data_IF_183436334414
#
_entry.id   IF_183436334414
#
_cell.length_a   1.000
_cell.length_b   1.000
_cell.length_c   1.000
_cell.angle_alpha   90.00
_cell.angle_beta   90.00
_cell.angle_gamma   90.00
#
_symmetry.space_group_name_H-M   'P 1'
#
loop_
_entity.id
_entity.type
_entity.pdbx_description
1 polymer ?
#
# COMPACT_ATOMS: atom_id res chain seq x y z
N UNK A 1 14.70 -0.99 12.54
CA UNK A 1 15.05 -2.72 12.34
C UNK A 1 13.60 -2.38 13.92
N UNK A 2 13.30 -1.62 14.52
CA UNK A 2 12.54 -1.99 15.92
C UNK A 2 12.17 -0.42 16.29
N UNK A 3 10.99 -0.62 17.34
CA UNK A 3 10.55 0.85 17.65
C UNK A 3 11.65 1.70 18.07
N UNK A 4 12.48 1.51 18.86
CA UNK A 4 13.63 2.38 18.88
C UNK A 4 14.33 3.27 18.22
N UNK A 5 14.83 2.53 16.97
CA UNK A 5 15.28 2.45 15.81
C UNK A 5 14.43 4.17 15.16
N UNK A 6 12.91 3.70 15.43
CA UNK A 6 11.91 4.32 14.60
C UNK A 6 11.66 5.84 15.56
N UNK A 7 11.89 5.56 16.83
CA UNK A 7 11.19 6.95 18.11
C UNK A 7 12.88 7.84 17.51
N UNK A 8 14.30 7.46 17.14
CA UNK A 8 15.46 8.21 16.76
C UNK A 8 14.95 9.07 15.96
N UNK A 9 14.24 8.88 14.63
CA UNK A 9 13.53 9.60 13.67
C UNK A 9 12.61 10.61 13.87
N UNK A 10 11.46 10.17 14.48
CA UNK A 10 9.82 10.48 14.71
C UNK A 10 9.85 11.08 16.26
N UNK A 11 8.89 11.78 16.48
CA UNK A 11 8.35 11.99 17.71
C UNK A 11 6.99 11.54 17.81
N UNK A 12 7.18 10.08 18.34
CA UNK A 12 5.92 9.22 18.60
C UNK A 12 4.68 10.04 19.94
N UNK A 13 3.47 10.45 19.90
CA UNK A 13 2.84 10.65 20.93
C UNK A 13 2.28 9.24 21.34
N UNK A 14 1.59 8.88 22.57
CA UNK A 14 0.97 8.33 23.23
C UNK A 14 0.30 7.13 21.96
N UNK A 15 -0.57 7.79 21.35
CA UNK A 15 -1.25 7.19 20.15
C UNK A 15 -0.88 6.39 19.29
N UNK A 16 0.49 7.36 18.55
CA UNK A 16 1.19 6.62 18.09
C UNK A 16 1.91 5.53 18.68
N UNK A 17 2.52 5.35 19.99
CA UNK A 17 2.92 4.42 20.49
C UNK A 17 2.04 3.31 20.72
N UNK A 18 1.20 3.62 20.94
CA UNK A 18 -0.26 2.38 21.23
C UNK A 18 -0.37 1.43 19.69
N UNK A 19 -0.52 2.54 18.95
CA UNK A 19 -0.19 1.76 17.04
C UNK A 19 0.79 0.89 16.84
N UNK A 20 1.81 1.64 17.07
CA UNK A 20 3.12 0.63 16.73
C UNK A 20 3.29 -0.63 17.71
N UNK A 21 3.10 -0.50 18.63
CA UNK A 21 3.35 -1.48 19.86
C UNK A 21 2.37 -2.71 19.58
N UNK A 22 1.23 -2.23 18.62
CA UNK A 22 -0.06 -3.24 17.92
C UNK A 22 -0.10 -3.43 17.02
N UNK A 23 1.04 -3.03 16.16
CA UNK A 23 1.02 -3.24 14.24
C UNK A 23 2.36 -3.22 14.16
N UNK A 24 3.34 -3.82 14.78
CA UNK A 24 5.02 -3.15 14.49
C UNK A 24 5.56 -4.73 15.31
N UNK A 25 6.50 -5.29 14.69
CA UNK A 25 6.47 -5.21 12.91
C UNK A 25 5.67 -5.40 12.39
N UNK A 26 5.39 -5.10 11.26
CA UNK A 26 4.04 -5.23 10.61
C UNK A 26 3.97 -4.21 9.57
N UNK A 27 2.80 -3.92 9.12
CA UNK A 27 2.52 -3.56 7.59
C UNK A 27 1.65 -2.11 8.39
N UNK A 28 1.81 -1.17 8.84
CA UNK A 28 1.44 0.24 9.72
C UNK A 28 2.92 1.07 9.20
N UNK A 29 2.15 2.32 8.75
CA UNK A 29 2.95 3.05 8.69
C UNK A 29 2.32 4.64 9.07
N UNK A 30 3.40 5.14 9.71
CA UNK A 30 2.82 6.06 11.02
C UNK A 30 3.85 7.55 10.47
N UNK A 31 2.34 8.40 9.98
CA UNK A 31 3.26 9.95 9.75
C UNK A 31 3.30 10.69 11.18
N UNK A 32 4.41 10.78 11.29
CA UNK A 32 4.68 11.52 12.69
C UNK A 32 5.97 13.18 12.58
N UNK A 33 5.69 13.63 13.62
CA UNK A 33 6.80 14.82 13.47
C UNK A 33 8.23 14.29 13.64
N UNK A 34 8.95 15.26 12.77
CA UNK A 34 10.24 14.42 12.35
C UNK A 34 11.28 14.55 13.71
N UNK A 35 11.93 14.01 14.38
CA UNK A 35 13.06 14.59 15.46
C UNK A 35 14.09 14.92 14.66
N UNK A 36 14.79 14.15 13.73
CA UNK A 36 16.47 14.36 13.74
C UNK A 36 16.76 14.35 11.79
N UNK A 37 15.92 15.67 11.64
CA UNK A 37 15.78 15.78 10.17
C UNK A 37 17.24 15.75 9.64
N UNK A 38 18.85 15.97 10.15
CA UNK A 38 19.76 15.41 9.55
C UNK A 38 19.87 13.66 8.52
N UNK A 39 18.97 12.99 9.90
CA UNK A 39 19.07 11.57 9.27
C UNK A 39 18.17 11.53 8.10
N UNK A 40 17.26 12.03 7.86
CA UNK A 40 16.18 11.57 6.98
C UNK A 40 16.53 13.36 5.72
N UNK A 41 16.76 13.07 4.38
CA UNK A 41 16.65 13.71 4.08
C UNK A 41 15.43 14.76 3.22
N UNK A 42 15.94 15.94 2.26
CA UNK A 42 14.24 16.53 2.06
C UNK A 42 12.89 15.65 1.54
N UNK A 43 14.03 15.59 0.17
CA UNK A 43 13.63 14.59 -1.20
C UNK A 43 12.74 13.20 -0.10
N UNK A 44 13.15 12.42 1.10
CA UNK A 44 12.48 11.54 1.34
C UNK A 44 11.66 11.82 2.33
N UNK A 45 11.16 13.10 2.41
CA UNK A 45 10.05 13.37 3.44
C UNK A 45 9.31 14.85 2.27
N UNK A 46 9.38 14.97 1.02
CA UNK A 46 8.60 15.75 0.55
C UNK A 46 9.01 17.35 1.23
N UNK A 47 10.03 17.58 1.54
CA UNK A 47 10.16 18.82 1.98
C UNK A 47 9.58 19.25 3.19
N UNK A 48 8.35 18.28 3.97
CA UNK A 48 7.85 18.22 5.31
C UNK A 48 8.49 18.15 6.46
N UNK A 49 7.80 18.78 7.56
CA UNK A 49 8.13 18.90 8.87
C UNK A 49 7.90 17.28 9.80
N UNK A 50 6.85 16.33 8.94
CA UNK A 50 6.81 14.98 8.99
C UNK A 50 7.44 14.02 8.54
N UNK A 51 7.47 12.90 9.23
CA UNK A 51 8.63 11.58 8.10
C UNK A 51 7.13 10.23 8.33
N UNK A 52 7.52 9.43 7.39
CA UNK A 52 6.38 8.64 7.31
C UNK A 52 7.55 7.42 7.77
N UNK A 53 7.05 6.57 8.76
CA UNK A 53 7.96 5.31 9.37
C UNK A 53 7.32 4.22 9.71
N UNK A 54 7.96 3.11 9.48
CA UNK A 54 7.65 1.89 9.38
C UNK A 54 8.32 0.85 9.97
N UNK A 55 8.12 -0.08 10.80
CA UNK A 55 9.00 -1.48 11.20
C UNK A 55 8.64 -2.10 10.40
N UNK A 56 8.97 -3.08 9.13
CA UNK A 56 8.48 -3.90 8.14
C UNK A 56 8.55 -5.52 9.00
N UNK A 57 7.50 -5.88 8.75
CA UNK A 57 7.03 -7.79 9.30
C UNK A 57 8.46 -8.82 8.77
N UNK A 58 8.96 -8.08 7.54
CA UNK A 58 9.92 -8.95 6.91
C UNK A 58 10.84 -9.62 7.66
N UNK A 59 11.20 -11.11 7.48
CA UNK A 59 12.37 -11.08 8.41
C UNK A 59 13.41 -10.36 7.52
N UNK A 60 14.06 -11.14 6.10
CA UNK A 60 14.91 -10.69 5.48
C UNK A 60 14.78 -9.07 5.25
N UNK A 61 14.22 -8.14 5.19
CA UNK A 61 13.56 -6.55 5.65
C UNK A 61 14.60 -6.14 6.84
N UNK A 62 14.12 -6.64 7.57
CA UNK A 62 14.47 -6.00 9.32
C UNK A 62 16.19 -6.84 9.31
N UNK A 63 16.91 -7.98 8.94
CA UNK A 63 17.92 -8.60 8.59
C UNK A 63 19.08 -7.15 7.55
N UNK A 64 18.64 -6.54 6.77
CA UNK A 64 19.13 -5.97 5.73
C UNK A 64 18.92 -4.54 7.11
N UNK A 65 18.21 -4.21 8.03
CA UNK A 65 17.87 -2.97 8.52
C UNK A 65 19.14 -2.76 9.54
N UNK A 66 18.88 -3.96 10.53
CA UNK A 66 20.14 -4.49 11.03
C UNK A 66 21.25 -4.04 10.94
N UNK A 67 21.92 -5.34 9.33
CA UNK A 67 23.04 -5.40 9.00
C UNK A 67 23.67 -3.94 8.73
N UNK A 68 22.79 -2.72 8.09
CA UNK A 68 22.81 -1.21 7.38
C UNK A 68 22.60 -0.16 9.19
N UNK A 69 22.53 -0.71 9.62
CA UNK A 69 22.49 -0.07 11.29
C UNK A 69 21.96 1.23 10.65
N UNK A 70 20.82 1.95 9.74
CA UNK A 70 20.44 3.57 9.23
C UNK A 70 18.73 2.81 8.77
N UNK A 71 18.34 4.04 8.73
CA UNK A 71 16.61 4.00 8.18
C UNK A 71 17.56 4.11 6.47
N UNK A 72 16.15 3.28 5.94
CA UNK A 72 16.44 3.20 4.74
C UNK A 72 15.18 3.72 3.63
N UNK A 73 15.45 4.26 2.80
CA UNK A 73 14.07 4.94 2.14
C UNK A 73 13.75 3.59 1.39
N UNK A 74 12.30 3.59 1.20
CA UNK A 74 11.82 2.04 0.73
C UNK A 74 10.52 2.65 -0.03
N UNK A 75 10.79 2.99 -1.37
CA UNK A 75 9.47 3.30 -2.21
C UNK A 75 9.23 1.59 -3.05
N UNK A 76 7.91 1.82 -3.61
CA UNK A 76 7.35 0.73 -4.30
C UNK A 76 8.21 0.52 -5.61
N UNK A 77 8.71 -0.84 -5.65
CA UNK A 77 9.70 -1.15 -6.68
C UNK A 77 9.18 -0.98 -8.01
N UNK A 78 8.44 0.12 -8.50
CA UNK A 78 8.00 -0.17 -10.01
C UNK A 78 8.29 1.52 -10.31
N UNK A 79 7.68 1.88 -11.74
CA UNK A 79 7.89 2.71 -12.27
C UNK A 79 6.71 3.40 -11.69
N UNK A 80 6.62 4.81 -12.39
CA UNK A 80 5.87 5.64 -11.14
C UNK A 80 4.72 5.50 -12.02
N UNK A 81 3.55 5.12 -11.13
CA UNK A 81 2.05 4.73 -11.41
C UNK A 81 1.53 3.53 -12.01
N UNK A 82 2.53 2.70 -12.85
CA UNK A 82 2.41 1.28 -12.54
C UNK A 82 1.96 0.84 -11.63
N UNK A 83 1.12 -0.70 -11.74
CA UNK A 83 0.94 -1.35 -10.33
C UNK A 83 2.30 -2.11 -9.60
N UNK A 84 2.07 -1.90 -8.13
CA UNK A 84 3.02 -2.81 -7.63
C UNK A 84 3.36 -3.50 -7.56
N UNK A 85 4.99 -4.88 -7.62
CA UNK A 85 5.13 -5.45 -7.51
C UNK A 85 5.29 -6.22 -6.55
N UNK A 86 4.45 -7.52 -6.52
CA UNK A 86 4.28 -8.33 -5.48
C UNK A 86 5.41 -9.76 -5.48
N UNK A 87 6.26 -9.77 -6.14
CA UNK A 87 7.55 -10.71 -6.35
C UNK A 87 8.73 -9.89 -6.84
N UNK A 88 10.15 -11.15 -6.86
CA UNK A 88 11.25 -10.58 -7.77
C UNK A 88 10.96 -10.52 -8.93
N UNK A 89 10.49 -11.01 -9.23
CA UNK A 89 10.89 -11.34 -11.20
C UNK A 89 10.03 -9.86 -11.38
N UNK A 90 8.57 -9.50 -11.06
CA UNK A 90 8.09 -8.10 -11.44
C UNK A 90 9.04 -6.93 -11.57
N UNK A 91 9.32 -6.91 -9.99
CA UNK A 91 10.08 -5.81 -9.16
C UNK A 91 11.54 -5.38 -10.38
N UNK A 92 12.05 -6.77 -10.78
CA UNK A 92 12.80 -6.82 -11.59
C UNK A 92 12.46 -5.92 -12.62
N UNK A 93 11.73 -6.24 -13.17
CA UNK A 93 11.39 -6.16 -14.67
C UNK A 93 10.93 -4.27 -14.72
N UNK A 94 10.20 -3.95 -13.47
CA UNK A 94 9.77 -2.37 -13.70
C UNK A 94 11.53 -1.78 -13.28
N UNK A 95 12.34 -1.90 -12.38
CA UNK A 95 13.39 -1.71 -11.89
C UNK A 95 14.89 -2.41 -11.88
N UNK A 96 14.71 -3.05 -12.34
CA UNK A 96 16.09 -4.16 -12.17
C UNK A 96 17.22 -3.65 -13.15
N UNK A 97 17.06 -2.49 -14.22
CA UNK A 97 18.17 -1.79 -15.22
C UNK A 97 18.41 -0.96 -13.88
N UNK A 98 17.86 0.03 -12.59
CA UNK A 98 18.74 0.61 -12.35
C UNK A 98 19.32 0.28 -10.76
N UNK A 99 18.95 -1.08 -10.37
CA UNK A 99 19.47 -1.61 -8.71
C UNK A 99 20.93 -2.30 -8.89
N UNK A 100 21.69 -1.94 -8.23
CA UNK A 100 22.79 -2.60 -8.03
C UNK A 100 22.70 -4.10 -7.14
N UNK A 101 21.65 -4.71 -6.39
CA UNK A 101 21.48 -5.70 -5.50
C UNK A 101 19.89 -5.94 -6.03
N UNK A 102 19.42 -7.15 -5.79
CA UNK A 102 17.99 -7.84 -5.50
C UNK A 102 17.84 -8.93 -4.28
N UNK A 103 17.25 -8.42 -3.41
CA UNK A 103 17.21 -9.71 -2.66
C UNK A 103 15.48 -10.62 -2.28
N UNK A 104 15.66 -12.19 -2.51
CA UNK A 104 14.70 -12.49 -3.10
C UNK A 104 13.82 -12.56 -1.39
N UNK A 105 12.77 -12.11 -1.20
CA UNK A 105 12.14 -12.44 0.22
C UNK A 105 10.70 -13.25 -0.19
N UNK A 106 10.77 -13.80 -1.64
CA UNK A 106 9.14 -14.64 -1.48
C UNK A 106 8.33 -13.63 -2.51
N UNK A 107 7.23 -14.31 -2.42
CA UNK A 107 5.96 -13.72 -2.85
C UNK A 107 5.24 -12.51 -1.07
N UNK A 108 4.92 -11.64 -2.17
CA UNK A 108 4.23 -10.82 -0.76
C UNK A 108 2.57 -11.00 -0.14
N UNK A 109 3.22 -11.87 1.24
CA UNK A 109 1.79 -12.45 1.60
C UNK A 109 0.59 -11.58 1.71
N UNK A 110 0.18 -10.40 2.00
CA UNK A 110 -0.44 -9.22 1.91
C UNK A 110 -1.18 -8.95 0.12
N UNK A 111 -0.19 -8.71 -0.38
CA UNK A 111 -0.22 -7.79 -1.52
C UNK A 111 -0.54 -6.49 -1.93
N UNK A 112 -0.73 -5.55 -0.57
CA UNK A 112 -0.93 -4.31 -1.04
C UNK A 112 -0.36 -3.27 0.40
N UNK A 113 -0.12 -2.66 -0.08
CA UNK A 113 1.03 -1.80 0.56
C UNK A 113 0.30 -1.30 2.19
N UNK A 114 1.01 -1.00 3.27
CA UNK A 114 0.66 -0.55 4.45
C UNK A 114 -0.04 0.05 4.40
N UNK A 115 -0.89 0.30 5.53
CA UNK A 115 -2.07 1.22 5.94
C UNK A 115 -0.90 2.69 6.37
N UNK A 116 -1.45 3.72 6.00
CA UNK A 116 -0.90 5.07 6.51
C UNK A 116 -1.86 5.91 7.65
N UNK A 117 -0.96 6.22 8.58
CA UNK A 117 -1.86 6.58 9.90
C UNK A 117 -1.00 7.85 9.94
N UNK A 118 -1.50 9.14 9.71
CA UNK A 118 -1.23 10.17 10.56
C UNK A 118 -1.33 10.70 12.10
N UNK A 119 -0.63 11.19 12.81
CA UNK A 119 -0.49 10.95 14.42
C UNK A 119 0.27 12.09 14.79
N UNK A 120 -0.61 13.40 14.68
CA UNK A 120 0.38 14.67 15.03
C UNK A 120 -0.77 15.52 15.31
N UNK A 121 -0.71 16.71 16.19
CA UNK A 121 -1.85 17.70 16.79
C UNK A 121 -3.35 17.32 17.00
N UNK A 122 -2.77 16.27 18.03
CA UNK A 122 -3.94 15.56 18.81
C UNK A 122 -4.85 15.41 18.39
N UNK A 123 -4.48 14.41 16.24
CA UNK A 123 -5.48 14.27 16.06
C UNK A 123 -5.19 12.57 15.67
N UNK A 124 -5.88 11.90 14.94
CA UNK A 124 -5.32 10.46 13.99
C UNK A 124 -6.70 10.63 12.50
N UNK A 125 -5.08 10.31 11.91
CA UNK A 125 -6.27 10.44 10.64
C UNK A 125 -5.58 9.17 9.69
N UNK A 126 -6.84 8.68 9.27
CA UNK A 126 -6.39 7.31 7.64
C UNK A 126 -5.93 8.13 6.68
N UNK A 127 -4.85 7.94 6.59
CA UNK A 127 -4.18 8.71 5.35
C UNK A 127 -4.36 7.73 3.67
N UNK A 128 -4.13 6.73 4.12
CA UNK A 128 -4.40 5.39 2.80
C UNK A 128 -4.74 4.21 3.45
N UNK A 129 -5.96 3.52 3.28
CA UNK A 129 -6.09 2.00 3.34
C UNK A 129 -5.01 1.38 2.95
N UNK A 130 -4.95 0.19 3.98
CA UNK A 130 -3.99 -1.04 3.48
C UNK A 130 -3.87 -1.94 4.22
N UNK A 131 -3.14 -3.29 4.74
CA UNK A 131 -3.31 -4.25 4.97
C UNK A 131 -3.80 -3.93 6.42
N UNK A 132 -3.34 -3.25 7.64
CA UNK A 132 -4.22 -2.61 8.59
C UNK A 132 -5.24 -2.14 8.43
N UNK A 133 -6.84 -2.85 8.59
CA UNK A 133 -8.02 -2.31 8.66
C UNK A 133 -8.46 -0.84 9.41
N UNK A 134 -9.21 0.15 9.17
CA UNK A 134 -9.60 1.45 9.61
C UNK A 134 -10.23 0.46 11.23
N UNK A 135 -10.93 -0.36 11.60
CA UNK A 135 -11.68 -0.95 12.59
C UNK A 135 -10.20 -1.27 13.18
N UNK A 136 -9.50 -2.06 12.91
CA UNK A 136 -8.43 -2.62 14.06
C UNK A 136 -7.62 -1.27 14.27
N UNK A 137 -7.37 0.02 13.87
CA UNK A 137 -6.55 1.30 14.37
C UNK A 137 -7.64 1.91 15.23
N UNK A 138 -9.09 1.92 15.23
CA UNK A 138 -9.80 2.43 16.10
C UNK A 138 -10.12 1.83 16.85
N UNK A 139 -10.14 0.31 16.90
CA UNK A 139 -10.13 -0.50 18.37
C UNK A 139 -8.73 -0.03 19.11
N UNK A 140 -7.42 0.32 19.13
CA UNK A 140 -6.48 0.70 19.52
C UNK A 140 -6.55 2.10 19.68
N UNK A 141 -6.81 3.13 19.72
CA UNK A 141 -6.72 4.59 19.56
C UNK A 141 -7.78 5.24 19.67
N UNK A 142 -9.51 4.70 19.54
CA UNK A 142 -10.32 5.20 18.94
C UNK A 142 -11.25 5.86 17.93
N UNK A 143 -12.20 6.82 17.63
CA UNK A 143 -12.48 6.65 16.49
C UNK A 143 -11.29 7.57 15.87
N UNK A 144 -11.33 7.13 14.35
CA UNK A 144 -10.34 8.20 13.40
C UNK A 144 -11.02 9.86 13.03
N UNK A 145 -10.50 10.95 13.04
CA UNK A 145 -10.35 11.72 12.42
C UNK A 145 -10.88 12.04 10.41
N UNK A 146 -11.83 12.56 10.91
CA UNK A 146 -12.73 12.49 9.09
C UNK A 146 -12.15 13.99 8.85
N UNK A 147 -11.64 15.12 9.34
CA UNK A 147 -11.00 16.32 8.91
C UNK A 147 -9.89 16.13 7.37
N UNK A 148 -10.16 16.39 6.22
CA UNK A 148 -9.55 16.79 5.21
C UNK A 148 -8.74 17.67 5.19
N UNK A 149 -7.94 18.08 5.66
CA UNK A 149 -7.03 19.32 5.69
C UNK A 149 -6.01 19.27 4.83
N UNK A 150 -6.19 19.96 3.46
CA UNK A 150 -5.86 20.06 2.10
C UNK A 150 -4.20 19.93 2.28
N UNK A 151 -3.70 20.19 3.09
CA UNK A 151 -2.50 20.01 3.92
C UNK A 151 -1.91 18.24 3.86
N UNK A 152 -2.68 17.42 4.24
CA UNK A 152 -2.85 16.13 4.47
C UNK A 152 -2.61 15.61 3.33
N UNK A 153 -3.15 15.87 1.91
CA UNK A 153 -3.18 15.52 0.79
C UNK A 153 -1.63 15.03 0.29
N UNK A 154 -0.42 16.33 0.92
CA UNK A 154 0.83 15.81 0.23
C UNK A 154 1.50 15.04 0.94
N UNK A 155 0.67 14.45 2.16
CA UNK A 155 1.68 13.59 3.42
C UNK A 155 1.53 12.18 2.98
N UNK A 156 1.05 11.94 2.26
CA UNK A 156 0.95 9.97 1.57
C UNK A 156 1.24 9.82 0.77
N UNK A 157 2.57 8.93 0.53
CA UNK A 157 2.97 8.24 -1.27
C UNK A 157 1.90 7.75 -1.76
N UNK A 158 1.30 7.56 -3.17
CA UNK A 158 0.08 7.11 -3.86
C UNK A 158 -1.38 7.81 -3.83
N UNK A 159 -1.24 9.23 -4.03
CA UNK A 159 -2.17 9.89 -3.50
C UNK A 159 -2.42 10.62 -5.39
N UNK A 160 -1.71 10.49 -6.40
CA UNK A 160 -1.77 10.61 -7.48
C UNK A 160 -3.14 10.44 -8.42
N UNK A 161 -3.77 11.32 -9.01
CA UNK A 161 -4.83 10.80 -9.52
C UNK A 161 -4.90 9.55 -10.46
N UNK A 162 -3.71 8.84 -11.56
CA UNK A 162 -4.03 8.10 -11.99
C UNK A 162 -2.56 7.75 -11.25
N UNK A 163 -2.67 6.21 -10.51
CA UNK A 163 -1.67 5.73 -9.93
C UNK A 163 -2.34 4.16 -9.58
N UNK A 164 -1.08 2.94 -9.82
CA UNK A 164 -1.31 1.48 -9.76
C UNK A 164 -1.86 1.21 -11.12
N UNK A 165 -2.03 1.96 -11.98
CA UNK A 165 -2.67 1.93 -13.33
C UNK A 165 -2.03 0.61 -14.28
N UNK A 166 -2.70 -0.54 -14.64
CA UNK A 166 -2.07 -1.00 -15.80
C UNK A 166 -1.75 0.09 -17.09
N UNK A 167 -1.28 -0.64 -18.59
CA UNK A 167 -1.44 -0.21 -19.75
C UNK A 167 -3.17 -0.37 -20.10
N UNK A 168 -3.39 -1.03 -19.98
CA UNK A 168 -4.67 -1.29 -20.69
C UNK A 168 -6.33 -0.33 -19.44
N UNK A 169 -7.31 -0.05 -19.97
CA UNK A 169 -8.03 1.17 -18.85
C UNK A 169 -8.84 -0.01 -18.15
N UNK A 170 -9.09 0.52 -16.79
CA UNK A 170 -9.47 -0.51 -16.12
C UNK A 170 -11.24 -0.06 -15.86
N UNK A 171 -12.17 -1.09 -15.44
CA UNK A 171 -13.28 -0.52 -15.72
C UNK A 171 -13.91 -1.64 -14.90
N UNK A 172 -14.77 -0.90 -13.68
CA UNK A 172 -15.08 -1.68 -12.47
C UNK A 172 -16.77 -1.61 -12.18
N UNK A 173 -16.78 -2.30 -11.01
CA UNK A 173 -18.26 -2.76 -10.67
C UNK A 173 -19.05 -3.36 -11.68
N UNK A 174 -18.43 -4.42 -12.64
CA UNK A 174 -19.20 -4.39 -14.04
C UNK A 174 -19.42 -6.63 -13.21
N UNK A 175 -20.16 -6.99 -13.55
CA UNK A 175 -20.43 -8.16 -13.46
C UNK A 175 -19.77 -9.40 -14.48
N UNK A 176 -19.97 -8.91 -15.94
CA UNK A 176 -19.06 -9.75 -17.07
C UNK A 176 -18.61 -8.61 -18.28
N UNK A 177 -17.38 -9.25 -18.61
CA UNK A 177 -16.15 -8.88 -19.23
C UNK A 177 -17.01 -8.46 -20.87
N UNK A 178 -16.69 -7.25 -21.48
CA UNK A 178 -16.98 -7.35 -22.94
C UNK A 178 -15.98 -8.07 -23.76
N UNK A 179 -15.76 -8.59 -25.13
CA UNK A 179 -15.25 -9.03 -26.22
C UNK A 179 -13.88 -7.93 -26.06
N UNK A 180 -12.89 -9.18 -26.24
CA UNK A 180 -11.65 -8.26 -25.94
C UNK A 180 -11.31 -7.69 -24.78
N UNK A 181 -11.69 -8.09 -23.54
CA UNK A 181 -11.56 -7.54 -22.03
C UNK A 181 -11.27 -8.62 -21.83
N UNK A 182 -10.34 -8.60 -20.19
CA UNK A 182 -10.03 -9.47 -19.16
C UNK A 182 -10.66 -9.03 -18.29
N UNK A 183 -11.21 -10.49 -17.66
CA UNK A 183 -12.09 -10.02 -16.22
C UNK A 183 -11.50 -10.49 -15.40
N UNK A 184 -11.66 -9.63 -14.01
CA UNK A 184 -11.13 -9.97 -12.85
C UNK A 184 -11.85 -10.27 -11.74
N UNK A 185 -12.79 -11.70 -12.08
CA UNK A 185 -13.45 -11.73 -10.66
C UNK A 185 -13.69 -11.68 -9.25
N UNK A 186 -14.70 -11.77 -8.81
CA UNK A 186 -14.50 -12.22 -7.13
C UNK A 186 -15.89 -12.66 -6.86
N UNK A 187 -15.64 -13.85 -5.81
CA UNK A 187 -16.61 -15.18 -5.44
C UNK A 187 -17.53 -15.54 -6.74
N UNK A 188 -18.58 -15.62 -7.05
CA UNK A 188 -19.44 -16.34 -8.30
C UNK A 188 -19.50 -15.58 -9.52
N UNK A 189 -18.75 -14.22 -9.46
CA UNK A 189 -18.80 -13.41 -10.44
C UNK A 189 -17.35 -13.62 -11.07
N UNK A 190 -17.71 -14.08 -12.18
CA UNK A 190 -16.60 -14.34 -13.08
C UNK A 190 -15.69 -16.01 -12.31
N UNK A 191 -15.93 -16.82 -13.23
CA UNK A 191 -15.39 -18.12 -12.52
C UNK A 191 -14.01 -18.16 -13.85
N UNK A 192 -13.49 -17.30 -14.36
CA UNK A 192 -12.25 -17.11 -14.94
C UNK A 192 -11.13 -17.97 -14.10
N UNK A 193 -9.39 -17.45 -14.47
CA UNK A 193 -8.37 -17.65 -14.04
C UNK A 193 -8.06 -16.50 -13.14
N UNK A 194 -8.40 -15.51 -13.75
CA UNK A 194 -8.34 -14.28 -12.99
C UNK A 194 -9.50 -13.88 -11.78
N UNK A 195 -9.90 -14.90 -11.19
CA UNK A 195 -10.53 -14.69 -10.34
C UNK A 195 -9.42 -13.93 -8.42
N UNK A 196 -10.07 -13.11 -8.26
CA UNK A 196 -9.38 -12.28 -7.25
C UNK A 196 -9.56 -13.10 -5.62
N UNK A 197 -10.74 -14.02 -5.20
CA UNK A 197 -11.39 -14.80 -4.57
C UNK A 197 -12.52 -15.84 -5.07
N UNK A 198 -12.47 -16.94 -5.05
CA UNK A 198 -13.44 -17.25 -5.36
C UNK A 198 -14.47 -17.70 -4.04
N UNK A 199 -13.67 -17.52 -3.04
CA UNK A 199 -14.20 -18.00 -1.91
C UNK A 199 -15.30 -17.11 -0.63
N UNK A 200 -14.95 -15.05 -1.64
CA UNK A 200 -15.24 -14.41 -1.49
C UNK A 200 -14.16 -13.88 -0.19
N UNK A 201 -13.18 -14.39 0.50
CA UNK A 201 -12.21 -13.91 0.91
C UNK A 201 -11.35 -12.46 0.77
N UNK A 202 -11.43 -11.48 1.20
CA UNK A 202 -10.89 -9.93 0.91
C UNK A 202 -9.24 -10.26 1.35
N UNK A 203 -9.17 -11.24 2.33
CA UNK A 203 -7.48 -11.38 2.70
C UNK A 203 -6.64 -12.21 1.37
N UNK A 204 -7.48 -13.26 0.61
CA UNK A 204 -6.76 -13.52 -0.93
C UNK A 204 -6.96 -12.73 -1.85
N UNK A 205 -7.94 -11.98 -2.26
CA UNK A 205 -8.31 -11.35 -3.11
C UNK A 205 -6.83 -9.83 -2.82
N UNK A 206 -7.22 -9.37 -1.72
CA UNK A 206 -5.75 -8.45 -1.39
C UNK A 206 -4.43 -8.97 -2.33
N UNK A 207 -4.04 -9.81 -1.61
CA UNK A 207 -3.18 -11.13 -2.23
C UNK A 207 -2.61 -11.11 -3.70
N UNK A 208 -3.73 -10.87 -4.45
CA UNK A 208 -4.25 -11.35 -5.93
C UNK A 208 -4.21 -10.27 -6.60
N UNK A 209 -4.20 -8.76 -5.97
CA UNK A 209 -4.77 -7.75 -7.06
C UNK A 209 -3.71 -7.28 -7.82
N UNK A 210 -2.96 -6.86 -7.53
CA UNK A 210 -1.77 -6.33 -8.14
C UNK A 210 -0.74 -7.57 -8.82
N UNK A 211 -1.13 -8.65 -8.28
CA UNK A 211 -0.63 -9.96 -9.18
C UNK A 211 -1.58 -9.74 -10.63
N UNK A 212 -2.27 -10.33 -10.29
CA UNK A 212 -3.63 -10.29 -11.56
C UNK A 212 -4.03 -9.10 -12.46
N UNK A 213 -3.56 -8.12 -11.99
CA UNK A 213 -3.73 -7.15 -12.90
C UNK A 213 -2.72 -7.13 -13.53
N UNK A 214 -1.11 -6.72 -12.82
CA UNK A 214 -0.16 -7.12 -14.24
C UNK A 214 -0.41 -8.48 -15.13
N UNK A 215 -0.73 -9.63 -14.48
CA UNK A 215 -1.28 -10.75 -15.59
C UNK A 215 -2.19 -10.56 -16.51
N UNK A 216 -2.95 -10.09 -16.27
CA UNK A 216 -4.10 -9.26 -17.14
C UNK A 216 -3.61 -8.45 -18.06
N UNK A 217 -2.71 -7.45 -17.42
CA UNK A 217 -2.49 -6.35 -18.82
C UNK A 217 -1.07 -7.24 -19.73
N UNK A 218 -0.51 -8.02 -19.22
CA UNK A 218 0.16 -8.34 -20.19
C UNK A 218 -0.18 -9.35 -21.29
N UNK A 219 -1.42 -9.79 -21.12
CA UNK A 219 -2.57 -10.38 -22.05
C UNK A 219 -2.68 -8.71 -23.31
N UNK A 220 -2.45 -7.28 -22.93
CA UNK A 220 -2.83 -6.38 -23.36
C UNK A 220 -4.21 -6.98 -24.46
N UNK A 221 -4.99 -6.83 -23.28
CA UNK A 221 -6.91 -6.13 -23.39
C UNK A 221 -7.48 -5.36 -23.81
N UNK A 222 -7.90 -4.95 -24.58
CA UNK A 222 -8.55 -3.63 -24.96
C UNK A 222 -9.59 -2.95 -23.13
N UNK A 223 -9.68 -3.64 -22.20
CA UNK A 223 -9.42 -3.08 -20.97
C UNK A 223 -9.82 -3.99 -19.56
N UNK A 224 -9.61 -4.00 -18.91
CA UNK A 224 -9.71 -4.98 -17.52
C UNK A 224 -10.83 -4.88 -16.88
N UNK A 225 -11.95 -5.46 -16.85
CA UNK A 225 -13.14 -5.42 -16.56
C UNK A 225 -13.03 -5.82 -15.22
N UNK A 226 -13.33 -5.33 -13.72
CA UNK A 226 -13.21 -5.60 -12.13
C UNK A 226 -14.85 -5.91 -12.14
N UNK A 227 -14.70 -7.29 -11.23
CA UNK A 227 -16.26 -7.63 -10.16
C UNK A 227 -16.32 -6.44 -8.69
N UNK A 228 -17.52 -6.61 -8.85
CA UNK A 228 -17.99 -5.88 -7.62
C UNK A 228 -17.12 -6.38 -6.07
N UNK A 229 -16.53 -5.43 -5.67
CA UNK A 229 -15.71 -5.88 -4.09
C UNK A 229 -16.46 -4.96 -2.86
N UNK A 230 -16.81 -5.62 -1.91
CA UNK A 230 -17.53 -5.33 -0.85
C UNK A 230 -16.30 -4.04 0.02
N UNK A 231 -16.76 -2.67 -0.08
CA UNK A 231 -16.17 -1.68 0.55
C UNK A 231 -16.01 -1.90 2.42
N UNK A 232 -16.02 -3.17 2.76
CA UNK A 232 -15.75 -3.38 3.88
C UNK A 232 -13.85 -4.27 4.61
N UNK A 233 -13.18 -3.69 5.76
CA UNK A 233 -12.61 -4.52 6.38
C UNK A 233 -11.29 -4.08 5.21
N UNK A 234 -10.58 -4.88 4.66
CA UNK A 234 -9.30 -4.80 3.31
C UNK A 234 -10.36 -4.89 2.24
N UNK A 235 -11.32 -4.94 2.18
CA UNK A 235 -12.03 -4.16 0.73
C UNK A 235 -11.84 -2.85 0.56
N UNK A 236 -12.44 -2.26 1.95
CA UNK A 236 -11.92 -0.59 1.27
C UNK A 236 -10.14 -0.47 0.97
N UNK A 237 -9.27 -0.99 1.02
CA UNK A 237 -7.97 -0.77 0.66
C UNK A 237 -7.80 -1.49 -0.73
N UNK A 238 -8.72 -2.75 -1.14
CA UNK A 238 -8.74 -2.95 -2.73
C UNK A 238 -9.40 -1.96 -3.34
N UNK A 239 -10.48 -1.53 -3.35
CA UNK A 239 -11.31 -0.43 -3.90
C UNK A 239 -10.85 1.06 -3.89
N UNK A 240 -9.96 1.35 -3.00
CA UNK A 240 -9.06 2.52 -3.11
C UNK A 240 -7.95 2.33 -4.18
N UNK A 241 -7.24 1.11 -4.53
CA UNK A 241 -6.42 0.57 -5.29
C UNK A 241 -6.72 0.46 -7.07
N UNK A 242 -7.89 0.07 -6.96
CA UNK A 242 -8.87 -0.43 -8.28
C UNK A 242 -9.97 1.08 -8.83
N UNK A 243 -10.05 2.02 -8.13
CA UNK A 243 -10.54 3.40 -7.81
C UNK A 243 -9.25 4.49 -8.85
N UNK A 244 -8.56 4.31 -7.95
CA UNK A 244 -7.21 4.87 -9.05
C UNK A 244 -6.48 4.50 -9.76
N UNK A 245 -6.36 2.87 -10.07
CA UNK A 245 -6.09 2.04 -11.15
C UNK A 245 -6.87 2.86 -12.13
N UNK A 246 -8.14 2.61 -12.27
CA UNK A 246 -9.03 3.17 -13.36
C UNK A 246 -9.32 4.81 -13.85
N UNK A 247 -8.24 5.57 -12.82
CA UNK A 247 -8.54 7.22 -12.96
C UNK A 247 -9.38 7.96 -12.22
N UNK A 248 -9.81 7.00 -11.13
CA UNK A 248 -11.06 8.12 -9.83
C UNK A 248 -10.10 8.88 -9.05
N UNK A 249 -10.42 10.10 -8.97
CA UNK A 249 -10.00 10.85 -7.58
C UNK A 249 -10.92 10.84 -6.69
N UNK A 250 -10.86 10.12 -5.66
CA UNK A 250 -12.16 10.84 -4.43
C UNK A 250 -11.99 11.94 -3.93
#
# INVERSE_FOLDING_TARGET
ADLNAAQAIAVFDERALKLARAFWPGPLTLVAPIRAPELVCDLARAGLDTVAVRVPGHDLARAVLRAFGKPVVAPSANRSGRPSPTNLADALEETGFAVAAALDGGACAVGLESTVVAVFGGKVRLLRPGAVTRAQIEAVVGPLSDDQDAVDAHRSPGRLALHYAPDAPVRLNVTQALPGEVFLGFGSVGTGEFNLSPSRDLAEAAANLFAFLRAADRLKPSAIAVAPIPNEGLGEAINDRLHRAAGFVG
#
